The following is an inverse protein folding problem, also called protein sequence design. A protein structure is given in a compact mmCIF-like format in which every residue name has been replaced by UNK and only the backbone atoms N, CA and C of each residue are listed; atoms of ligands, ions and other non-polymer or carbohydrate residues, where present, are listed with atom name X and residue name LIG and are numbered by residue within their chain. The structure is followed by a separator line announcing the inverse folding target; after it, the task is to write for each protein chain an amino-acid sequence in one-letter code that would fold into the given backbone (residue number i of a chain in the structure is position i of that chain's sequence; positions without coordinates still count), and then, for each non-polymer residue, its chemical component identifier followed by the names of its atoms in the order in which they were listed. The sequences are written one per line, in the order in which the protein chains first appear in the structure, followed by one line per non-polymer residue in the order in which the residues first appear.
data_IF_754499631565
#
_entry.id   IF_754499631565
#
_cell.length_a   1.000
_cell.length_b   1.000
_cell.length_c   1.000
_cell.angle_alpha   90.00
_cell.angle_beta   90.00
_cell.angle_gamma   90.00
#
_symmetry.space_group_name_H-M   'P 1'
#
loop_
_entity.id
_entity.type
_entity.pdbx_description
1 polymer ?
#
# COMPACT_ATOMS: atom_id res chain seq x y z
N UNK A 1 -19.22 -0.96 8.31
CA UNK A 1 -18.23 -1.39 7.33
C UNK A 1 -17.45 -2.37 7.21
N UNK A 2 -17.68 -3.02 6.79
CA UNK A 2 -16.51 -4.47 6.92
C UNK A 2 -15.55 -4.51 6.34
N UNK A 3 -14.50 -4.93 7.01
CA UNK A 3 -13.03 -5.21 6.51
C UNK A 3 -12.73 -6.37 6.51
N UNK A 4 -12.22 -6.67 5.32
CA UNK A 4 -11.40 -8.20 4.77
C UNK A 4 -9.65 -7.90 5.24
N UNK A 5 -9.11 -8.93 5.12
CA UNK A 5 -7.58 -8.32 5.78
C UNK A 5 -6.89 -9.54 4.47
N UNK A 6 -5.28 -9.40 4.55
CA UNK A 6 -4.62 -9.53 3.66
C UNK A 6 -3.29 -9.35 4.57
N UNK A 7 -2.62 -10.38 5.20
CA UNK A 7 -1.57 -9.56 5.83
C UNK A 7 -0.67 -10.44 5.42
N UNK A 8 1.00 -9.76 5.09
CA UNK A 8 1.94 -10.46 4.58
C UNK A 8 3.30 -10.02 5.60
N UNK A 9 4.59 -10.85 5.44
CA UNK A 9 5.09 -10.74 6.66
C UNK A 9 6.29 -9.68 6.21
N UNK A 10 6.35 -8.74 4.97
CA UNK A 10 6.94 -8.04 4.79
C UNK A 10 6.36 -6.76 4.12
N UNK A 11 7.23 -5.66 3.83
CA UNK A 11 6.45 -4.80 2.99
C UNK A 11 6.67 -4.86 1.28
N UNK A 12 7.98 -5.78 0.96
CA UNK A 12 7.90 -5.83 -0.42
C UNK A 12 6.85 -6.63 -0.84
N UNK A 13 6.42 -7.51 -0.01
CA UNK A 13 5.30 -8.43 -0.61
C UNK A 13 4.08 -7.55 -0.81
N UNK A 14 3.46 -6.73 0.34
CA UNK A 14 2.40 -5.36 -0.42
C UNK A 14 2.66 -4.76 -1.33
N UNK A 15 4.23 -4.76 -1.40
CA UNK A 15 4.49 -3.97 -2.85
C UNK A 15 3.97 -4.77 -4.08
N UNK A 16 4.91 -6.20 -3.70
CA UNK A 16 4.36 -7.05 -4.78
C UNK A 16 3.41 -7.38 -5.37
N UNK A 17 2.64 -7.38 -4.33
CA UNK A 17 0.88 -7.95 -4.86
C UNK A 17 0.27 -6.58 -4.72
N UNK A 18 0.86 -5.77 -4.47
CA UNK A 18 -0.07 -4.13 -5.30
C UNK A 18 0.33 -3.54 -6.78
N UNK A 19 1.76 -4.19 -7.38
CA UNK A 19 2.20 -4.32 -8.22
C UNK A 19 1.74 -5.35 -9.22
N UNK A 20 1.28 -6.30 -9.10
CA UNK A 20 0.60 -7.13 -9.79
C UNK A 20 -0.85 -6.99 -10.08
N UNK A 21 -1.51 -6.35 -8.86
CA UNK A 21 -2.82 -5.99 -8.87
C UNK A 21 -3.50 -4.66 -9.66
N UNK A 22 -2.06 -4.34 -10.37
CA UNK A 22 -1.89 -2.89 -10.73
C UNK A 22 -2.08 -3.10 -12.23
N UNK A 23 -3.21 -2.08 -12.99
CA UNK A 23 -3.49 -1.95 -14.01
C UNK A 23 -2.25 -1.21 -15.16
N UNK A 24 -1.52 -1.98 -16.07
CA UNK A 24 -0.75 -1.52 -16.91
C UNK A 24 -0.20 -0.70 -17.09
N UNK A 25 -0.79 0.24 -17.02
CA UNK A 25 -0.68 1.81 -17.34
C UNK A 25 -0.33 2.60 -16.05
N UNK A 26 -0.39 2.21 -14.84
CA UNK A 26 -0.27 2.92 -13.45
C UNK A 26 0.80 2.47 -13.01
N UNK A 27 2.07 2.61 -13.19
CA UNK A 27 3.36 1.98 -12.27
C UNK A 27 3.47 3.53 -10.79
N UNK A 28 2.39 3.81 -10.84
CA UNK A 28 2.42 4.89 -9.07
C UNK A 28 1.36 4.69 -8.58
N UNK A 29 1.55 4.26 -7.27
CA UNK A 29 0.03 3.70 -6.41
C UNK A 29 0.70 4.41 -5.11
N UNK A 30 -0.61 4.79 -3.98
CA UNK A 30 -0.32 5.27 -3.01
C UNK A 30 -0.33 4.05 -2.14
N UNK A 31 0.43 4.39 -0.83
CA UNK A 31 0.64 3.54 0.23
C UNK A 31 0.52 4.08 1.37
N UNK A 32 0.25 3.75 2.67
CA UNK A 32 0.10 4.50 3.83
C UNK A 32 0.82 3.92 4.61
N UNK A 33 1.44 4.81 5.44
CA UNK A 33 2.64 4.11 6.61
C UNK A 33 1.75 4.71 7.85
N UNK A 34 1.10 4.03 8.67
CA UNK A 34 0.26 4.68 9.81
C UNK A 34 -0.21 3.00 10.82
N UNK A 35 0.22 3.99 11.92
CA UNK A 35 0.17 3.04 13.36
C UNK A 35 0.62 1.77 13.65
N UNK A 36 2.08 1.74 12.66
CA UNK A 36 3.11 0.87 12.75
C UNK A 36 2.13 -0.50 11.67
N UNK A 37 1.56 0.10 10.45
CA UNK A 37 1.27 -0.95 9.63
C UNK A 37 1.76 0.35 8.39
N UNK A 38 2.20 -1.00 7.31
CA UNK A 38 2.06 -0.04 6.63
C UNK A 38 1.24 -1.48 5.44
N UNK A 39 0.00 -0.10 4.72
CA UNK A 39 -1.03 -0.82 3.94
C UNK A 39 -1.35 0.07 2.85
N UNK A 40 -2.42 -0.81 2.18
CA UNK A 40 -3.27 -0.12 0.95
C UNK A 40 -4.70 -0.88 1.65
N UNK A 41 -5.75 0.30 0.93
CA UNK A 41 -7.05 0.37 1.22
C UNK A 41 -7.64 0.12 -0.13
N UNK A 42 -8.35 -1.05 -0.41
CA UNK A 42 -8.93 -1.45 -1.46
C UNK A 42 -10.34 -1.68 -1.39
N UNK A 43 -11.48 -0.55 -1.85
CA UNK A 43 -12.68 -0.74 -2.12
C UNK A 43 -13.20 -1.80 -2.60
N UNK A 44 -13.99 -3.01 -2.18
CA UNK A 44 -14.22 -3.96 -2.85
C UNK A 44 -15.64 -3.86 -3.17
N UNK A 45 -16.35 -2.98 -2.82
CA UNK A 45 -18.01 -2.24 -2.71
C UNK A 45 -17.17 -1.07 -3.39
N UNK A 46 -16.78 -0.73 -4.54
CA UNK A 46 -16.75 0.70 -5.08
C UNK A 46 -18.21 1.71 -4.77
N UNK A 47 -18.82 0.99 -5.24
CA UNK A 47 -20.26 1.80 -4.87
C UNK A 47 -21.11 2.29 -4.02
N UNK A 48 -20.78 1.30 -3.12
CA UNK A 48 -21.67 1.19 -1.62
C UNK A 48 -20.64 1.67 -0.83
N UNK A 49 -19.36 1.58 -0.28
CA UNK A 49 -18.24 1.91 0.18
C UNK A 49 -18.86 1.08 1.64
N UNK A 50 -19.13 -0.35 1.71
CA UNK A 50 -19.52 -0.97 2.61
C UNK A 50 -18.31 -2.11 3.16
N UNK A 51 -17.66 -2.56 2.61
CA UNK A 51 -16.79 -3.38 2.14
C UNK A 51 -14.80 -2.56 2.02
N UNK A 52 -14.15 -2.90 2.55
CA UNK A 52 -13.15 -2.66 2.24
C UNK A 52 -11.19 -3.39 2.47
N UNK A 53 -10.97 -4.19 1.31
CA UNK A 53 -9.65 -5.07 1.51
C UNK A 53 -9.10 -4.06 2.12
N UNK A 54 -8.23 -4.32 3.43
CA UNK A 54 -6.82 -3.99 4.13
C UNK A 54 -5.85 -4.93 3.72
N UNK A 55 -4.82 -4.92 2.98
CA UNK A 55 -3.64 -5.44 2.31
C UNK A 55 -2.49 -4.84 2.99
N UNK A 56 -1.79 -5.66 4.08
CA UNK A 56 -0.52 -5.02 4.64
C UNK A 56 -0.22 -5.85 5.34
N UNK A 57 1.34 -5.16 6.06
CA UNK A 57 2.21 -5.86 6.83
C UNK A 57 2.44 -4.89 7.94
N UNK A 58 2.82 -5.37 8.88
CA UNK A 58 3.50 -4.66 10.12
C UNK A 58 4.98 -4.18 9.90
N UNK A 59 5.29 -2.91 10.29
CA UNK A 59 6.18 -1.89 9.66
C UNK A 59 5.99 -0.52 9.75
N UNK A 60 7.33 0.04 9.06
CA UNK A 60 6.83 1.34 9.17
C UNK A 60 7.84 2.05 7.43
N UNK A 61 6.97 3.00 7.26
CA UNK A 61 7.69 3.56 6.26
C UNK A 61 8.09 5.04 6.17
N UNK A 62 9.30 5.74 5.79
CA UNK A 62 9.10 7.36 6.17
C UNK A 62 8.35 7.84 4.55
N UNK A 63 7.54 8.96 5.04
CA UNK A 63 6.92 9.57 3.85
C UNK A 63 7.99 9.91 2.80
N UNK A 64 7.62 9.21 1.97
CA UNK A 64 8.35 9.68 0.45
C UNK A 64 7.92 8.40 -1.14
N UNK A 65 9.08 8.82 -1.65
CA UNK A 65 8.24 7.79 -3.45
C UNK A 65 9.33 6.41 -2.87
N UNK A 66 8.80 5.79 -3.24
CA UNK A 66 9.53 4.44 -3.26
C UNK A 66 9.74 3.35 -4.44
N UNK A 67 10.91 3.59 -5.27
CA UNK A 67 11.14 2.80 -6.29
C UNK A 67 11.33 1.56 -6.20
N UNK A 68 10.25 0.29 -6.77
CA UNK A 68 10.27 -1.07 -6.33
C UNK A 68 10.54 -1.45 -7.19
N UNK A 69 11.14 -2.72 -7.25
CA UNK A 69 12.20 -3.90 -8.62
C UNK A 69 11.19 -4.71 -8.26
N UNK A 70 10.85 -5.39 -9.16
CA UNK A 70 9.72 -6.51 -9.24
C UNK A 70 11.09 -7.96 -9.27
N UNK A 71 11.48 -8.02 -9.90
CA UNK A 71 12.41 -8.64 -10.63
C UNK A 71 13.40 -9.00 -9.20
N UNK A 72 13.84 -7.97 -8.61
CA UNK A 72 15.15 -7.89 -7.38
C UNK A 72 13.81 -8.00 -6.26
N UNK A 73 12.76 -8.18 -5.90
CA UNK A 73 12.08 -7.61 -4.87
C UNK A 73 12.02 -7.16 -3.72
N UNK A 74 12.90 -6.04 -4.35
CA UNK A 74 13.76 -4.78 -3.39
C UNK A 74 13.01 -3.47 -4.12
N UNK A 75 12.83 -2.89 -2.84
CA UNK A 75 12.84 -1.30 -2.98
C UNK A 75 13.72 -0.51 -2.40
N UNK A 76 14.03 0.99 -3.09
CA UNK A 76 14.42 2.30 -2.28
C UNK A 76 14.00 3.16 -2.34
N UNK A 77 14.25 4.29 -1.43
CA UNK A 77 13.51 5.94 -1.56
C UNK A 77 14.52 6.23 -2.12
N UNK A 78 13.53 7.11 -3.27
CA UNK A 78 14.27 8.29 -4.46
C UNK A 78 13.34 9.55 -4.63
N UNK A 79 14.21 10.44 -4.91
CA UNK A 79 13.89 11.75 -4.86
C UNK A 79 12.42 12.24 -5.84
N UNK A 80 12.55 11.36 -6.99
CA UNK A 80 11.45 11.49 -8.14
C UNK A 80 11.80 10.19 -9.10
N UNK A 81 10.64 10.49 -9.82
CA UNK A 81 10.29 9.00 -10.40
C UNK A 81 10.64 9.07 -12.15
N UNK A 82 11.69 8.27 -12.56
CA UNK A 82 12.72 8.48 -14.02
C UNK A 82 12.18 7.04 -14.86
N UNK A 83 12.16 6.24 -14.43
CA UNK A 83 12.23 4.95 -15.03
C UNK A 83 10.41 4.45 -14.94
N UNK A 84 10.22 4.12 -16.23
CA UNK A 84 8.91 3.78 -16.94
C UNK A 84 8.60 2.08 -16.44
N UNK A 85 9.73 1.21 -16.12
CA UNK A 85 9.74 -0.23 -16.20
C UNK A 85 9.48 -0.44 -14.55
N UNK A 86 9.87 0.55 -14.07
CA UNK A 86 9.94 0.43 -12.20
C UNK A 86 8.23 0.88 -11.68
N UNK A 87 8.26 0.10 -10.74
CA UNK A 87 6.69 0.46 -9.93
C UNK A 87 7.28 1.55 -8.66
N UNK A 88 6.48 2.57 -8.24
CA UNK A 88 6.74 3.84 -7.59
C UNK A 88 5.38 3.72 -6.46
N UNK A 89 6.09 3.56 -5.59
CA UNK A 89 5.24 3.40 -4.14
C UNK A 89 5.05 4.69 -3.35
N UNK A 90 4.32 5.72 -3.33
CA UNK A 90 4.02 6.70 -2.68
C UNK A 90 3.31 6.77 -1.21
N UNK A 91 4.83 6.66 -0.04
CA UNK A 91 4.47 6.33 1.30
C UNK A 91 3.86 7.35 1.74
N UNK A 92 3.11 8.07 2.32
CA UNK A 92 2.21 8.61 3.71
C UNK A 92 1.91 8.37 4.58
N UNK A 93 2.28 8.99 5.71
CA UNK A 93 1.62 9.01 7.08
C UNK A 93 0.70 9.94 7.12
N UNK A 94 -1.05 10.06 7.08
CA UNK A 94 -1.46 10.30 7.44
C UNK A 94 -1.72 10.98 8.98
N UNK A 95 -2.48 12.28 9.07
CA UNK A 95 -2.56 12.48 11.04
C UNK A 95 -3.61 11.54 11.22
N UNK A 96 -5.12 11.30 10.09
CA UNK A 96 -5.77 10.61 10.55
C UNK A 96 -6.41 9.96 9.35
N UNK A 97 -6.95 8.28 9.61
CA UNK A 97 -7.72 7.33 8.39
C UNK A 97 -8.63 6.78 9.29
N UNK A 98 -10.10 7.22 9.24
CA UNK A 98 -10.63 6.65 9.86
C UNK A 98 -11.03 5.02 9.39
N UNK A 99 -11.00 4.93 8.29
CA UNK A 99 -11.01 3.55 7.63
C UNK A 99 -9.90 2.74 7.92
N UNK A 100 -9.12 2.93 7.94
CA UNK A 100 -7.54 2.73 8.93
C UNK A 100 -7.92 2.25 10.43
N UNK A 101 -8.46 3.40 10.93
CA UNK A 101 -8.58 3.37 12.57
C UNK A 101 -9.37 2.10 12.33
N UNK A 102 -10.39 2.14 11.69
CA UNK A 102 -11.64 1.26 11.73
C UNK A 102 -11.00 -0.31 11.66
N UNK A 103 -10.35 -0.40 10.40
CA UNK A 103 -9.76 -1.51 10.26
C UNK A 103 -8.60 -2.30 10.83
N UNK A 104 -7.95 -1.62 11.82
CA UNK A 104 -6.67 -2.00 12.75
C UNK A 104 -7.53 -2.29 14.20
N UNK A 105 -8.79 -1.47 14.42
CA UNK A 105 -9.31 -1.75 15.41
C UNK A 105 -9.78 -3.55 15.49
N UNK A 106 -10.04 -3.99 14.55
CA UNK A 106 -10.18 -5.60 13.94
C UNK A 106 -9.29 -6.68 14.07
N UNK A 107 -7.57 -5.94 13.85
CA UNK A 107 -6.79 -6.65 14.14
C UNK A 107 -6.68 -7.42 15.32
#
# INVERSE_FOLDING_TARGET
MKTEYEEFESVEDVFMYMAAASVPMKNTMPVHSYKGYVCALVPLSPTTGESYLMIYSRGSLDPGIYEFDVSERSYKKVEKMERADKFYFVSLTPRRNTIADSAISGL
#
